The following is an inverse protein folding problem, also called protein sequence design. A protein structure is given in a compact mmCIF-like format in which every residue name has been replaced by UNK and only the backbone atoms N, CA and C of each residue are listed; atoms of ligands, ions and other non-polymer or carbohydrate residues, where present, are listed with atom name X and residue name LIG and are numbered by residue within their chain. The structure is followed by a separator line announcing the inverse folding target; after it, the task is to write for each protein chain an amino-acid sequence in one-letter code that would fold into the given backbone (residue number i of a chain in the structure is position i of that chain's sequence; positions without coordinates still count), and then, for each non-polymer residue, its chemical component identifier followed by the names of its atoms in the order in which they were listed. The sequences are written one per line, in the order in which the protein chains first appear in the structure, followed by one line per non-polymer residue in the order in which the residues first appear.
data_IF_474092194955
#
_entry.id   IF_474092194955
#
_cell.length_a   1.000
_cell.length_b   1.000
_cell.length_c   1.000
_cell.angle_alpha   90.00
_cell.angle_beta   90.00
_cell.angle_gamma   90.00
#
_symmetry.space_group_name_H-M   'P 1'
#
loop_
_entity.id
_entity.type
_entity.pdbx_description
1 polymer ?
#
# COMPACT_ATOMS: atom_id res chain seq x y z
N UNK A 1 -3.12 39.52 -60.10
CA UNK A 1 -2.22 39.94 -58.74
C UNK A 1 -2.78 40.69 -58.06
N UNK A 2 -3.61 41.84 -57.50
CA UNK A 2 -4.41 42.52 -56.77
C UNK A 2 -5.18 41.53 -55.67
N UNK A 3 -5.51 40.18 -56.02
CA UNK A 3 -5.83 39.27 -55.04
C UNK A 3 -4.77 38.91 -54.39
N UNK A 4 -3.66 38.46 -54.84
CA UNK A 4 -2.62 37.69 -54.27
C UNK A 4 -2.20 38.58 -53.16
N UNK A 5 -1.98 40.18 -53.05
CA UNK A 5 -1.50 41.04 -52.09
C UNK A 5 -2.44 41.03 -51.45
N UNK A 6 -3.66 40.98 -51.22
CA UNK A 6 -4.93 40.84 -50.28
C UNK A 6 -4.97 39.78 -49.11
N UNK A 7 -4.45 38.60 -49.89
CA UNK A 7 -3.95 37.28 -48.92
C UNK A 7 -2.90 37.30 -48.05
N UNK A 8 -1.74 37.93 -48.94
CA UNK A 8 -0.51 38.17 -48.39
C UNK A 8 -0.72 38.87 -47.28
N UNK A 9 -1.45 40.30 -47.24
CA UNK A 9 -1.38 41.28 -46.16
C UNK A 9 -2.70 41.00 -45.06
N UNK A 10 -3.76 40.28 -45.59
CA UNK A 10 -4.57 39.50 -44.34
C UNK A 10 -3.63 38.29 -43.98
N UNK A 11 -2.63 37.53 -44.12
CA UNK A 11 -2.10 36.68 -43.10
C UNK A 11 -0.91 37.12 -42.52
N UNK A 12 -0.63 38.35 -43.09
CA UNK A 12 0.75 38.93 -42.34
C UNK A 12 -0.11 39.88 -41.20
N UNK A 13 -1.10 40.17 -41.40
CA UNK A 13 -1.94 41.02 -40.14
C UNK A 13 -2.51 39.60 -38.92
N UNK A 14 -3.42 38.76 -39.30
CA UNK A 14 -3.09 37.31 -38.52
C UNK A 14 -2.20 37.01 -37.96
N UNK A 15 -0.69 36.65 -38.26
CA UNK A 15 0.16 36.58 -37.94
C UNK A 15 1.20 37.48 -36.65
N UNK A 16 0.86 38.98 -36.99
CA UNK A 16 1.29 40.18 -36.25
C UNK A 16 -0.42 40.28 -34.39
N UNK A 17 -1.03 39.40 -34.92
CA UNK A 17 -2.14 39.10 -34.10
C UNK A 17 -1.83 38.43 -33.15
N UNK A 18 -1.22 37.50 -33.39
CA UNK A 18 -0.84 36.20 -32.50
C UNK A 18 0.50 36.21 -31.36
N UNK A 19 1.42 37.56 -31.51
CA UNK A 19 1.92 37.73 -30.67
C UNK A 19 1.26 38.98 -29.75
N UNK A 20 0.28 37.95 -29.17
CA UNK A 20 0.10 38.88 -27.88
C UNK A 20 1.42 38.47 -27.03
N UNK A 21 2.29 38.39 -26.46
CA UNK A 21 3.40 38.59 -25.28
C UNK A 21 2.55 38.20 -24.36
N UNK A 22 1.95 36.95 -23.60
CA UNK A 22 1.73 36.92 -22.44
C UNK A 22 2.79 37.57 -21.54
N UNK A 23 2.23 38.79 -20.71
CA UNK A 23 2.63 39.57 -19.87
C UNK A 23 3.44 38.39 -19.28
N UNK A 24 4.59 38.66 -18.20
CA UNK A 24 5.30 37.87 -17.26
C UNK A 24 4.43 38.12 -16.43
N UNK A 25 4.43 37.01 -15.68
CA UNK A 25 3.69 36.75 -14.23
C UNK A 25 4.32 37.79 -13.34
N UNK A 26 4.21 38.72 -12.45
CA UNK A 26 4.21 38.67 -11.27
C UNK A 26 3.85 37.68 -9.50
N UNK A 27 5.10 38.01 -8.96
CA UNK A 27 4.45 37.53 -7.76
C UNK A 27 3.51 38.38 -7.18
N UNK A 28 2.41 36.94 -6.96
CA UNK A 28 0.69 37.37 -6.61
C UNK A 28 0.15 37.27 -7.24
N UNK A 29 0.39 37.19 -8.37
CA UNK A 29 -0.38 36.93 -9.72
C UNK A 29 -0.71 35.59 -9.75
N UNK A 30 -2.45 35.61 -9.93
CA UNK A 30 -2.52 33.86 -10.03
C UNK A 30 -1.83 33.27 -10.97
N UNK A 31 -1.58 32.14 -11.03
CA UNK A 31 -0.96 31.09 -11.37
C UNK A 31 -1.75 29.92 -11.67
N UNK A 32 -2.76 29.69 -11.23
CA UNK A 32 -3.44 28.47 -10.67
C UNK A 32 -4.54 28.60 -9.83
N UNK A 33 -5.34 27.41 -9.80
CA UNK A 33 -6.32 27.20 -9.17
C UNK A 33 -6.23 25.26 -8.32
N UNK A 34 -6.77 25.65 -7.08
CA UNK A 34 -6.43 24.38 -6.03
C UNK A 34 -7.37 23.57 -5.86
N UNK A 35 -8.02 22.68 -6.37
CA UNK A 35 -9.22 21.88 -6.74
C UNK A 35 -9.32 20.73 -5.35
N UNK A 36 -10.49 21.18 -5.23
CA UNK A 36 -10.64 19.58 -4.06
C UNK A 36 -10.89 18.22 -5.22
N UNK A 37 -9.89 17.24 -4.16
CA UNK A 37 -9.19 15.95 -4.74
C UNK A 37 -9.65 14.97 -3.99
N UNK A 38 -9.91 13.39 -3.96
CA UNK A 38 -9.45 12.38 -3.10
C UNK A 38 -8.10 12.08 -3.47
N UNK A 39 -7.26 12.68 -4.67
CA UNK A 39 -6.05 11.96 -4.77
C UNK A 39 -5.39 12.13 -3.65
N UNK A 40 -4.84 11.46 -2.50
CA UNK A 40 -3.79 11.24 -1.78
C UNK A 40 -2.18 11.05 -2.01
N UNK A 41 -1.26 11.22 -1.65
CA UNK A 41 0.05 11.53 -2.12
C UNK A 41 0.99 10.82 -0.79
N UNK A 42 1.93 9.71 -1.62
CA UNK A 42 2.63 9.25 -0.41
C UNK A 42 4.15 9.21 -0.94
N UNK A 43 5.20 9.64 -0.03
CA UNK A 43 6.86 9.44 -0.07
C UNK A 43 7.43 8.28 0.85
N UNK A 44 7.36 7.38 0.47
CA UNK A 44 7.91 5.92 1.15
C UNK A 44 6.65 5.31 2.04
N UNK A 45 5.80 5.38 1.58
CA UNK A 45 4.40 4.73 2.45
C UNK A 45 4.06 5.76 3.42
N UNK A 46 4.70 7.20 3.72
CA UNK A 46 3.87 7.90 4.35
C UNK A 46 3.25 9.01 4.18
N UNK A 47 2.12 9.50 4.09
CA UNK A 47 1.36 10.38 3.53
C UNK A 47 1.96 11.52 3.80
N UNK A 48 1.97 12.63 2.88
CA UNK A 48 1.99 13.63 2.44
C UNK A 48 0.97 14.35 1.88
N UNK A 49 0.52 16.07 2.92
CA UNK A 49 0.17 16.97 2.29
C UNK A 49 0.00 17.33 0.60
N UNK A 50 -1.06 16.92 -0.06
CA UNK A 50 -0.92 17.33 -1.46
C UNK A 50 -2.35 18.10 -2.03
N UNK A 51 -2.02 19.18 -2.92
CA UNK A 51 -2.66 19.75 -3.84
C UNK A 51 -2.60 19.88 -4.83
N UNK A 52 -4.25 19.71 -5.12
CA UNK A 52 -4.74 19.32 -6.78
C UNK A 52 -4.51 20.57 -7.27
N UNK A 53 -3.29 21.08 -8.14
CA UNK A 53 -3.34 22.16 -9.08
C UNK A 53 -3.85 21.96 -10.46
N UNK A 54 -4.53 22.36 -10.78
CA UNK A 54 -5.32 22.00 -12.06
C UNK A 54 -4.91 21.11 -12.66
N UNK A 55 -5.16 19.67 -11.85
CA UNK A 55 -5.04 18.56 -12.43
C UNK A 55 -3.63 17.98 -12.03
N UNK A 56 -2.46 18.86 -11.43
CA UNK A 56 -1.39 17.71 -11.29
C UNK A 56 -1.27 18.35 -9.30
N UNK A 57 -0.83 17.26 -8.78
CA UNK A 57 -0.23 17.08 -7.73
C UNK A 57 0.87 17.92 -7.22
N UNK A 58 0.74 18.79 -6.24
CA UNK A 58 1.62 19.74 -5.65
C UNK A 58 2.18 19.12 -4.21
N UNK A 59 2.98 19.31 -3.83
CA UNK A 59 3.04 19.40 -2.25
C UNK A 59 4.15 20.63 -2.03
N UNK A 60 4.04 20.86 -0.30
CA UNK A 60 5.10 22.09 -0.09
C UNK A 60 6.29 21.47 0.46
N UNK A 61 7.07 22.16 -0.49
CA UNK A 61 9.01 21.79 -0.15
C UNK A 61 9.29 21.82 1.10
N UNK A 62 8.78 22.25 1.73
CA UNK A 62 9.89 22.86 3.12
C UNK A 62 9.25 21.64 4.43
N UNK A 63 7.75 20.58 4.11
CA UNK A 63 7.32 19.80 4.66
C UNK A 63 8.05 18.05 4.15
N UNK A 64 8.73 18.84 3.22
CA UNK A 64 9.56 17.22 2.21
C UNK A 64 10.96 17.17 3.89
N UNK A 65 11.41 17.64 4.61
CA UNK A 65 11.58 18.11 5.59
C UNK A 65 11.47 16.45 6.45
N UNK A 66 10.34 16.35 6.40
CA UNK A 66 10.45 15.17 7.29
C UNK A 66 10.26 13.87 6.45
N UNK A 67 10.60 14.18 5.11
CA UNK A 67 10.65 13.07 3.99
C UNK A 67 11.69 12.88 3.68
N UNK A 68 12.68 12.76 4.87
CA UNK A 68 14.63 12.44 3.72
C UNK A 68 14.89 13.61 3.72
N UNK A 69 14.64 14.23 3.11
CA UNK A 69 15.01 15.72 3.01
C UNK A 69 16.11 17.34 3.46
N UNK A 70 16.38 17.46 3.63
CA UNK A 70 16.42 19.15 3.98
C UNK A 70 16.22 20.37 3.17
N UNK A 71 15.17 21.47 3.64
CA UNK A 71 15.16 22.65 2.69
C UNK A 71 16.12 23.58 3.95
N UNK A 72 16.48 24.33 3.18
CA UNK A 72 16.75 25.94 3.18
C UNK A 72 16.84 26.62 2.33
N UNK A 73 16.01 28.07 3.56
CA UNK A 73 15.69 29.25 2.49
C UNK A 73 16.82 30.32 2.56
N UNK A 74 17.29 31.45 1.69
CA UNK A 74 18.21 32.21 1.53
C UNK A 74 17.14 33.24 0.89
N UNK A 75 17.41 34.33 1.74
CA UNK A 75 16.01 35.27 1.40
C UNK A 75 16.68 36.48 0.85
N UNK A 76 18.18 36.37 0.86
CA UNK A 76 18.84 37.51 0.15
C UNK A 76 19.23 37.57 -1.29
N UNK A 77 18.76 35.83 -1.65
CA UNK A 77 18.73 35.19 -3.66
C UNK A 77 17.53 34.77 -3.07
N UNK A 78 16.50 34.90 -2.15
CA UNK A 78 15.18 33.97 -2.74
C UNK A 78 15.20 33.17 -3.19
N UNK A 79 15.95 32.35 -2.34
CA UNK A 79 16.31 30.60 -3.06
C UNK A 79 15.68 29.76 -1.85
N UNK A 80 14.81 28.69 -2.29
CA UNK A 80 14.65 27.39 -1.70
C UNK A 80 15.27 26.44 -2.15
N UNK A 81 16.39 25.97 -1.37
CA UNK A 81 17.36 24.69 -1.77
C UNK A 81 17.02 23.52 -1.19
N UNK A 82 16.11 22.39 -1.13
CA UNK A 82 15.88 20.91 -1.10
C UNK A 82 16.92 20.21 -1.57
N UNK A 83 17.61 19.37 -0.26
CA UNK A 83 18.85 18.42 -0.46
C UNK A 83 18.09 16.95 0.09
N UNK A 84 18.25 16.32 -0.60
CA UNK A 84 17.81 14.46 -0.18
C UNK A 84 19.34 14.39 0.93
N UNK A 85 18.58 13.99 1.93
CA UNK A 85 19.69 13.67 2.79
C UNK A 85 19.80 12.00 3.23
N UNK A 86 18.57 10.97 3.08
CA UNK A 86 18.56 9.64 3.26
C UNK A 86 17.68 9.48 4.56
N UNK A 87 17.73 10.85 5.44
CA UNK A 87 16.78 10.52 6.93
C UNK A 87 15.68 9.39 6.99
N UNK A 88 15.36 8.81 7.82
CA UNK A 88 14.46 8.37 8.33
C UNK A 88 12.81 9.26 7.98
N UNK A 89 11.61 8.62 7.04
CA UNK A 89 11.07 9.45 6.91
C UNK A 89 9.51 9.61 8.06
N UNK A 90 9.27 10.56 8.57
CA UNK A 90 8.41 10.90 9.48
C UNK A 90 7.41 11.30 9.72
N UNK A 91 6.95 11.40 8.40
CA UNK A 91 6.17 12.50 7.96
C UNK A 91 5.16 13.93 8.56
N UNK A 92 4.80 14.71 8.51
CA UNK A 92 3.91 15.57 8.60
C UNK A 92 2.77 15.26 9.05
N UNK A 93 1.91 16.40 10.17
CA UNK A 93 0.20 15.98 10.47
C UNK A 93 -0.41 16.22 9.39
N UNK A 94 -1.45 15.46 8.87
CA UNK A 94 -2.23 15.69 7.36
C UNK A 94 -3.44 16.55 8.13
N UNK A 95 -3.55 18.03 7.01
CA UNK A 95 -4.73 18.65 7.60
C UNK A 95 -6.03 17.71 7.19
N UNK A 96 -6.82 18.13 8.68
CA UNK A 96 -8.30 17.45 8.46
C UNK A 96 -9.45 18.50 8.01
N UNK A 97 -9.50 18.55 6.31
CA UNK A 97 -10.20 18.96 5.29
C UNK A 97 -11.99 18.62 5.67
N UNK A 98 -12.48 19.32 5.56
CA UNK A 98 -14.29 19.45 4.60
C UNK A 98 -14.11 18.41 3.46
N UNK A 99 -14.67 17.69 3.17
CA UNK A 99 -14.18 17.25 1.65
C UNK A 99 -15.50 17.84 1.35
N UNK A 100 -14.92 18.35 -0.21
CA UNK A 100 -15.90 18.87 -1.18
C UNK A 100 -16.15 17.62 -2.56
N UNK A 101 -16.79 17.86 -3.25
CA UNK A 101 -16.84 17.42 -4.83
C UNK A 101 -16.08 17.26 -5.36
N UNK A 102 -15.17 16.22 -5.83
CA UNK A 102 -14.26 16.75 -6.63
C UNK A 102 -14.00 17.59 -7.68
N UNK A 103 -13.41 18.72 -8.02
CA UNK A 103 -13.11 19.53 -8.78
C UNK A 103 -13.36 21.07 -8.39
N UNK A 104 -13.92 21.01 -7.25
CA UNK A 104 -14.62 22.56 -7.02
C UNK A 104 -13.34 23.14 -6.34
N UNK A 105 -13.36 24.42 -6.75
CA UNK A 105 -12.02 25.06 -6.84
C UNK A 105 -12.01 25.79 -5.03
N UNK A 106 -11.29 25.69 -4.71
CA UNK A 106 -11.12 25.88 -3.19
C UNK A 106 -10.00 27.09 -2.77
N UNK A 107 -8.88 27.42 -3.61
CA UNK A 107 -8.24 28.24 -3.57
C UNK A 107 -7.44 29.20 -5.06
N UNK A 108 -6.58 30.13 -4.80
CA UNK A 108 -5.62 30.19 -6.31
C UNK A 108 -4.35 29.68 -5.39
N UNK A 109 -3.69 29.23 -6.61
CA UNK A 109 -2.49 29.09 -6.65
C UNK A 109 -1.48 30.77 -7.44
N UNK A 110 -0.63 31.03 -6.63
CA UNK A 110 0.01 32.02 -6.81
C UNK A 110 0.94 32.07 -7.39
N UNK A 111 1.83 33.21 -8.13
CA UNK A 111 3.14 32.69 -8.85
C UNK A 111 4.28 33.63 -7.71
N UNK A 112 5.24 32.64 -7.76
CA UNK A 112 6.22 33.07 -6.74
C UNK A 112 7.92 33.53 -7.50
N UNK A 113 8.22 34.15 -7.01
CA UNK A 113 9.71 34.75 -7.27
C UNK A 113 10.87 33.83 -6.65
N UNK A 114 10.26 32.96 -5.96
CA UNK A 114 11.34 32.24 -5.36
C UNK A 114 11.76 30.97 -6.29
N UNK A 115 13.16 30.85 -6.21
CA UNK A 115 13.64 29.99 -7.02
C UNK A 115 13.94 28.47 -6.18
N UNK A 116 13.19 27.47 -6.33
CA UNK A 116 13.49 26.12 -5.96
C UNK A 116 14.35 25.33 -6.83
N UNK A 117 15.66 24.53 -5.84
CA UNK A 117 16.42 23.84 -6.02
C UNK A 117 16.30 22.13 -5.22
N UNK A 118 16.16 21.47 -6.41
CA UNK A 118 16.04 20.27 -5.68
C UNK A 118 17.17 19.57 -6.39
N UNK A 119 18.40 18.94 -4.94
CA UNK A 119 19.70 19.07 -5.07
C UNK A 119 20.46 19.44 -6.56
N UNK A 120 20.13 20.89 -6.17
CA UNK A 120 21.07 21.64 -7.49
C UNK A 120 20.41 22.16 -8.96
N UNK A 121 19.06 21.19 -8.84
CA UNK A 121 18.16 21.50 -10.24
C UNK A 121 17.14 21.83 -10.10
N UNK A 122 16.86 22.56 -10.77
CA UNK A 122 15.86 24.03 -10.73
C UNK A 122 14.29 23.46 -11.03
N UNK A 123 13.34 23.62 -10.42
CA UNK A 123 12.60 23.39 -10.57
C UNK A 123 11.56 24.62 -10.49
N UNK A 124 10.08 24.19 -10.85
CA UNK A 124 9.33 25.61 -10.08
C UNK A 124 8.29 25.37 -8.92
N UNK A 125 8.45 26.64 -8.94
CA UNK A 125 7.67 27.05 -7.33
C UNK A 125 6.55 27.72 -7.54
N UNK A 126 5.86 27.40 -6.96
CA UNK A 126 4.60 28.38 -6.86
C UNK A 126 4.30 28.43 -5.41
N UNK A 127 3.24 29.57 -4.82
CA UNK A 127 2.97 29.87 -3.67
C UNK A 127 1.06 29.55 -3.17
N UNK A 128 1.01 28.81 -2.18
CA UNK A 128 -0.20 28.74 -1.60
C UNK A 128 0.07 29.06 -0.02
N UNK A 129 -0.83 30.06 -0.24
CA UNK A 129 -0.79 30.66 2.06
C UNK A 129 0.17 30.69 2.68
N UNK A 130 0.98 31.30 1.14
CA UNK A 130 2.71 31.55 2.35
C UNK A 130 3.78 30.27 2.40
N UNK A 131 3.33 29.52 1.76
CA UNK A 131 3.89 28.28 1.56
C UNK A 131 4.59 27.59 0.23
N UNK A 132 5.71 27.64 0.02
CA UNK A 132 6.28 27.19 -1.36
C UNK A 132 5.84 25.49 -1.95
N UNK A 133 5.33 25.74 -2.86
CA UNK A 133 4.77 24.45 -3.36
C UNK A 133 5.29 24.15 -4.84
N UNK A 134 5.78 22.84 -4.86
CA UNK A 134 6.60 22.28 -6.22
C UNK A 134 5.84 20.92 -6.16
N UNK A 135 5.74 21.07 -7.64
CA UNK A 135 4.67 19.73 -8.58
C UNK A 135 5.78 18.33 -7.93
N UNK A 136 4.48 17.37 -7.17
CA UNK A 136 5.14 16.53 -6.76
C UNK A 136 5.91 15.10 -8.22
N UNK A 137 5.68 15.30 -9.01
CA UNK A 137 6.53 14.95 -10.50
C UNK A 137 7.61 15.37 -10.49
N UNK A 138 7.85 16.56 -9.80
CA UNK A 138 9.57 17.03 -9.45
C UNK A 138 10.48 15.84 -8.60
N UNK A 139 9.57 15.27 -7.76
CA UNK A 139 10.61 14.31 -7.38
C UNK A 139 10.80 12.80 -7.90
N UNK A 140 10.31 13.02 -9.23
CA UNK A 140 10.50 11.56 -9.63
C UNK A 140 12.10 11.53 -9.98
N UNK A 141 12.98 12.03 -9.65
CA UNK A 141 14.48 12.26 -10.31
C UNK A 141 15.12 11.37 -8.61
N UNK A 142 14.22 10.95 -7.56
CA UNK A 142 14.33 10.44 -6.92
C UNK A 142 13.94 8.88 -6.27
N UNK A 143 13.32 8.64 -7.33
CA UNK A 143 12.44 6.92 -7.54
C UNK A 143 11.66 6.80 -8.15
N UNK A 144 10.63 5.97 -8.18
CA UNK A 144 9.56 5.36 -9.28
C UNK A 144 8.21 5.97 -8.71
N UNK A 145 7.87 6.96 -9.17
CA UNK A 145 6.13 7.32 -8.68
C UNK A 145 5.32 6.70 -9.58
N UNK A 146 4.03 6.27 -8.80
CA UNK A 146 2.68 5.23 -9.39
C UNK A 146 1.87 6.01 -9.30
N UNK A 147 0.79 6.07 -10.46
CA UNK A 147 -0.25 6.93 -10.10
C UNK A 147 -1.34 5.38 -10.27
N UNK A 148 -2.37 5.46 -9.11
CA UNK A 148 -3.56 4.29 -9.10
C UNK A 148 -4.84 4.99 -9.12
N UNK A 149 -5.22 4.95 -10.38
CA UNK A 149 -6.82 5.74 -10.75
C UNK A 149 -7.79 4.85 -9.79
N UNK A 150 -7.34 4.06 -9.91
CA UNK A 150 -8.73 2.89 -9.01
C UNK A 150 -9.17 3.55 -7.12
N UNK A 151 -7.22 3.35 -6.55
CA UNK A 151 -7.35 4.02 -5.00
C UNK A 151 -7.52 5.22 -4.74
N UNK A 152 -7.07 6.18 -5.79
CA UNK A 152 -7.06 7.81 -5.94
C UNK A 152 -5.61 7.96 -5.32
N UNK A 153 -4.09 6.95 -5.52
CA UNK A 153 -3.28 7.58 -4.85
C UNK A 153 -2.41 7.91 -5.25
N UNK A 154 -1.24 8.37 -5.54
CA UNK A 154 -0.26 8.76 -5.89
C UNK A 154 0.96 8.64 -4.94
N UNK A 155 1.89 7.64 -5.21
CA UNK A 155 3.37 7.39 -4.61
C UNK A 155 4.34 7.40 -4.90
N UNK A 156 5.87 7.53 -4.54
CA UNK A 156 6.88 7.76 -4.99
C UNK A 156 7.79 6.61 -3.96
N UNK A 157 8.34 5.76 -4.41
CA UNK A 157 8.65 4.90 -3.56
C UNK A 157 10.33 5.62 -3.79
N UNK A 158 10.82 5.41 -2.73
CA UNK A 158 12.65 6.26 -3.28
C UNK A 158 13.41 5.43 -3.26
N UNK A 159 13.28 3.95 -2.40
CA UNK A 159 14.24 3.42 -1.94
C UNK A 159 14.15 2.15 -3.42
N UNK A 160 15.30 1.59 -3.15
CA UNK A 160 14.97 -0.10 -4.41
C UNK A 160 14.22 -0.63 -3.33
N UNK A 161 12.89 -1.27 -3.93
CA UNK A 161 12.22 -2.34 -3.86
C UNK A 161 12.65 -3.60 -4.31
N UNK A 162 13.61 -4.50 -3.65
CA UNK A 162 13.94 -5.62 -4.08
C UNK A 162 12.98 -6.36 -5.26
N UNK A 163 13.60 -6.54 -6.26
CA UNK A 163 12.73 -6.85 -7.50
C UNK A 163 12.73 -8.41 -7.73
N UNK A 164 11.78 -8.56 -6.13
CA UNK A 164 11.74 -10.26 -6.45
C UNK A 164 11.18 -10.56 -7.23
N UNK A 165 11.07 -11.95 -8.00
CA UNK A 165 10.11 -12.68 -8.62
C UNK A 165 8.77 -12.69 -8.12
N UNK A 166 7.59 -12.76 -9.09
CA UNK A 166 6.42 -12.26 -8.25
C UNK A 166 6.03 -14.05 -7.56
N UNK A 167 5.65 -14.07 -6.41
CA UNK A 167 5.43 -15.42 -6.26
C UNK A 167 3.77 -15.61 -6.49
N UNK A 168 3.80 -16.93 -6.99
CA UNK A 168 2.54 -17.61 -7.81
C UNK A 168 1.95 -18.48 -6.05
N UNK A 169 0.61 -17.89 -5.83
CA UNK A 169 0.46 -19.01 -4.69
C UNK A 169 -0.21 -20.68 -5.76
N UNK A 170 0.05 -21.48 -4.68
CA UNK A 170 -0.30 -22.51 -5.02
C UNK A 170 -1.93 -22.90 -5.12
N UNK A 171 -2.50 -23.62 -5.63
CA UNK A 171 -4.39 -23.79 -5.35
C UNK A 171 -4.60 -24.56 -3.87
N UNK A 172 -3.83 -24.72 -3.13
CA UNK A 172 -4.20 -24.35 -1.49
C UNK A 172 -3.14 -24.08 -0.69
N UNK A 173 -3.63 -22.93 -0.04
CA UNK A 173 -2.74 -22.18 1.11
C UNK A 173 -3.22 -23.03 1.99
N UNK A 174 -2.21 -23.35 3.63
CA UNK A 174 -2.90 -23.50 5.02
C UNK A 174 -3.52 -22.98 5.11
N UNK A 175 -4.18 -22.44 5.74
CA UNK A 175 -5.37 -22.08 6.55
C UNK A 175 -4.57 -21.91 8.26
N UNK A 176 -4.02 -20.79 9.03
CA UNK A 176 -3.89 -20.93 10.42
C UNK A 176 -3.05 -21.76 10.89
N UNK A 177 -1.75 -22.30 10.14
CA UNK A 177 -0.92 -23.65 10.16
C UNK A 177 -1.62 -24.97 9.76
N UNK A 178 -3.18 -25.05 9.58
CA UNK A 178 -3.48 -25.84 9.27
C UNK A 178 -4.48 -26.94 10.25
N UNK A 179 -4.50 -28.19 10.16
CA UNK A 179 -5.34 -28.64 10.64
C UNK A 179 -4.46 -29.85 11.63
N UNK A 180 -4.25 -29.98 12.89
CA UNK A 180 -3.50 -30.84 13.47
C UNK A 180 -3.99 -31.89 14.32
N UNK A 181 -3.91 -33.30 14.40
CA UNK A 181 -5.27 -33.52 15.61
C UNK A 181 -6.65 -33.24 15.95
N UNK A 182 -7.05 -32.70 14.80
CA UNK A 182 -8.45 -32.23 14.90
C UNK A 182 -8.70 -31.23 14.84
N UNK A 183 -7.84 -30.01 16.27
CA UNK A 183 -7.42 -28.57 15.92
C UNK A 183 -7.37 -28.21 14.78
N UNK A 184 -8.01 -27.08 14.15
CA UNK A 184 -7.30 -26.26 13.47
C UNK A 184 -7.38 -24.95 13.55
N UNK A 185 -6.45 -23.67 12.76
CA UNK A 185 -6.07 -22.68 13.10
C UNK A 185 -5.57 -22.55 14.77
N UNK A 186 -4.83 -23.84 14.71
CA UNK A 186 -3.67 -22.83 15.80
C UNK A 186 -2.57 -22.24 16.27
N UNK A 187 -2.33 -21.56 14.59
CA UNK A 187 -0.93 -20.86 14.51
C UNK A 187 0.41 -21.48 15.61
N UNK A 188 0.57 -22.98 15.50
CA UNK A 188 1.07 -23.10 16.05
C UNK A 188 2.43 -23.64 15.67
N UNK A 189 4.29 -24.15 16.30
CA UNK A 189 4.94 -24.91 15.65
C UNK A 189 4.88 -25.90 15.01
N UNK A 190 4.31 -26.91 15.91
CA UNK A 190 3.94 -28.10 15.28
C UNK A 190 3.09 -27.91 14.16
N UNK A 191 1.99 -27.47 14.51
CA UNK A 191 0.81 -27.16 13.17
C UNK A 191 2.15 -26.60 11.95
N UNK A 192 2.71 -26.14 11.38
CA UNK A 192 3.52 -25.58 10.79
C UNK A 192 4.38 -26.48 10.19
N UNK A 193 5.34 -27.25 11.28
CA UNK A 193 6.02 -28.43 11.25
C UNK A 193 4.74 -29.72 10.36
N UNK A 194 3.86 -29.89 10.85
CA UNK A 194 3.15 -31.03 9.76
C UNK A 194 3.14 -30.53 8.56
N UNK A 195 2.15 -29.23 8.88
CA UNK A 195 2.03 -28.50 7.13
C UNK A 195 3.50 -28.59 6.29
N UNK A 196 4.34 -28.35 6.74
CA UNK A 196 5.32 -28.58 6.05
C UNK A 196 5.99 -29.67 5.38
N UNK A 197 6.06 -30.78 6.22
CA UNK A 197 5.89 -32.62 6.39
C UNK A 197 4.99 -32.70 5.02
N UNK A 198 4.08 -32.56 5.56
CA UNK A 198 2.84 -33.07 4.21
C UNK A 198 2.95 -32.30 2.68
N UNK A 199 4.23 -31.20 2.64
CA UNK A 199 4.68 -30.95 1.27
C UNK A 199 3.81 -29.52 0.89
N UNK A 200 3.74 -28.80 1.92
CA UNK A 200 3.57 -27.31 1.72
C UNK A 200 4.09 -26.30 2.00
N UNK A 201 4.36 -24.90 1.13
CA UNK A 201 5.01 -24.52 1.57
C UNK A 201 4.36 -22.85 1.07
N UNK A 202 3.50 -22.57 1.30
CA UNK A 202 2.91 -21.47 1.69
C UNK A 202 1.55 -21.45 2.70
N UNK A 203 2.11 -21.16 3.57
CA UNK A 203 0.97 -21.04 4.92
C UNK A 203 0.64 -19.77 4.79
N UNK A 204 -0.73 -19.50 5.71
CA UNK A 204 -1.24 -18.71 5.93
C UNK A 204 -1.17 -18.98 7.96
N UNK A 205 -0.79 -17.29 7.99
CA UNK A 205 -1.05 -17.21 9.96
C UNK A 205 -1.70 -15.79 10.16
N UNK A 206 -2.43 -16.46 11.32
CA UNK A 206 -2.92 -15.10 11.75
C UNK A 206 -1.72 -14.29 12.96
N UNK A 207 -1.87 -13.00 13.11
CA UNK A 207 -1.17 -12.78 13.53
C UNK A 207 -1.74 -11.14 14.42
N UNK A 208 -1.18 -11.08 16.13
CA UNK A 208 -1.50 -10.45 17.18
C UNK A 208 0.01 -9.68 17.62
N UNK A 209 -0.18 -8.61 18.14
CA UNK A 209 0.89 -7.80 19.54
C UNK A 209 0.71 -8.58 20.38
N UNK A 210 1.47 -9.17 21.49
CA UNK A 210 1.62 -9.38 22.99
C UNK A 210 1.37 -8.08 23.58
N UNK A 211 1.32 -8.09 24.84
CA UNK A 211 1.19 -6.62 25.62
C UNK A 211 2.01 -5.94 25.76
N UNK A 212 3.23 -6.26 25.44
CA UNK A 212 4.62 -5.52 25.28
C UNK A 212 5.29 -5.46 23.96
N UNK A 213 3.96 -5.37 22.76
CA UNK A 213 3.89 -4.99 21.50
C UNK A 213 5.25 -6.08 20.40
N UNK A 214 5.46 -7.27 20.50
CA UNK A 214 5.82 -8.32 20.07
C UNK A 214 5.05 -8.97 19.04
N UNK A 215 4.92 -9.52 17.62
CA UNK A 215 4.34 -10.03 17.44
C UNK A 215 4.22 -11.45 17.50
N UNK A 216 2.95 -12.29 17.64
CA UNK A 216 2.59 -13.39 17.77
C UNK A 216 1.77 -14.39 16.96
N UNK A 217 1.83 -15.90 16.91
CA UNK A 217 0.80 -16.08 15.84
C UNK A 217 -0.40 -16.81 16.82
N UNK A 218 -1.77 -16.07 16.50
CA UNK A 218 -2.84 -16.34 17.31
C UNK A 218 -4.05 -15.73 16.81
N UNK A 219 -4.85 -16.26 16.56
CA UNK A 219 -6.21 -15.57 15.90
C UNK A 219 -6.84 -14.36 17.03
N UNK A 220 -7.24 -14.62 17.78
CA UNK A 220 -7.56 -13.44 18.85
C UNK A 220 -7.54 -14.41 20.36
N UNK A 221 -7.07 -13.48 21.36
CA UNK A 221 -7.05 -13.88 22.79
C UNK A 221 -8.29 -14.81 22.91
N UNK A 222 -8.53 -16.08 23.20
CA UNK A 222 -10.00 -16.28 23.70
C UNK A 222 -9.00 -17.53 24.31
N UNK A 223 -10.07 -17.72 25.38
CA UNK A 223 -10.05 -18.99 26.20
C UNK A 223 -10.43 -20.02 25.60
N UNK A 224 -10.97 -20.37 24.59
CA UNK A 224 -11.21 -21.83 23.38
C UNK A 224 -9.52 -22.19 23.01
N UNK A 225 -8.85 -21.25 23.04
CA UNK A 225 -6.84 -21.64 23.00
C UNK A 225 -6.54 -22.53 23.90
N UNK A 226 -7.13 -22.57 25.35
CA UNK A 226 -6.83 -23.28 26.43
C UNK A 226 -6.75 -22.25 28.05
N UNK A 227 -6.72 -22.86 28.91
CA UNK A 227 -7.44 -22.11 30.21
C UNK A 227 -6.21 -21.01 31.02
N UNK A 228 -4.60 -21.11 30.56
CA UNK A 228 -3.83 -20.54 30.91
C UNK A 228 -4.35 -19.24 29.71
N UNK A 229 -5.05 -18.64 28.93
CA UNK A 229 -5.41 -17.76 27.44
C UNK A 229 -6.25 -17.06 28.52
N UNK A 230 -5.95 -15.69 29.08
CA UNK A 230 -7.77 -14.91 29.59
C UNK A 230 -8.01 -14.15 28.25
N UNK A 231 -9.71 -14.64 28.26
CA UNK A 231 -10.32 -13.95 27.06
C UNK A 231 -10.46 -12.87 26.79
N UNK A 232 -9.70 -12.15 25.57
CA UNK A 232 -9.62 -10.50 25.16
C UNK A 232 -8.78 -9.61 25.96
N UNK A 233 -7.55 -10.69 26.71
CA UNK A 233 -6.52 -9.75 27.13
C UNK A 233 -5.53 -10.25 26.99
N UNK A 234 -4.46 -9.11 26.37
CA UNK A 234 -3.32 -9.57 25.39
C UNK A 234 -2.00 -9.82 26.52
N UNK A 235 -1.65 -11.03 26.21
CA UNK A 235 -0.65 -11.67 27.38
C UNK A 235 0.52 -10.89 27.19
N UNK A 236 1.83 -10.59 27.81
CA UNK A 236 3.24 -10.29 27.76
C UNK A 236 3.62 -12.11 26.67
N UNK A 237 4.90 -11.29 26.10
CA UNK A 237 5.67 -12.33 25.22
C UNK A 237 6.14 -13.79 26.27
N UNK A 238 6.77 -13.41 27.30
CA UNK A 238 7.10 -14.46 28.34
C UNK A 238 5.60 -15.33 29.11
N UNK A 239 4.78 -14.51 28.92
CA UNK A 239 3.62 -15.30 29.82
C UNK A 239 2.76 -16.03 27.91
N UNK A 240 2.97 -15.45 26.59
CA UNK A 240 2.27 -16.36 25.89
C UNK A 240 3.11 -17.36 25.40
N UNK A 241 4.75 -17.22 25.67
CA UNK A 241 5.29 -18.53 25.30
C UNK A 241 5.02 -19.97 26.49
N UNK A 242 5.01 -19.27 27.59
CA UNK A 242 4.70 -20.44 28.88
C UNK A 242 3.60 -21.32 28.77
N UNK A 243 2.52 -20.66 27.75
CA UNK A 243 1.26 -21.37 27.27
C UNK A 243 1.10 -22.48 26.61
N UNK A 244 0.21 -23.33 26.82
CA UNK A 244 -0.11 -24.60 25.50
C UNK A 244 -1.17 -23.78 24.82
N UNK A 245 -1.15 -23.71 23.50
CA UNK A 245 -2.34 -23.67 22.18
C UNK A 245 -2.99 -25.09 22.35
N UNK A 246 -4.41 -25.34 22.85
CA UNK A 246 -5.14 -26.00 23.30
C UNK A 246 -4.47 -26.84 23.81
N UNK A 247 -3.60 -26.90 25.12
CA UNK A 247 -3.14 -27.44 26.35
C UNK A 247 -1.88 -28.35 25.66
N UNK A 248 -1.54 -28.39 24.62
CA UNK A 248 -0.45 -29.02 23.72
C UNK A 248 0.33 -28.75 22.90
N UNK A 249 0.35 -27.35 22.12
CA UNK A 249 0.90 -27.12 20.92
C UNK A 249 2.19 -25.97 22.04
N UNK A 250 2.86 -25.81 21.07
CA UNK A 250 4.36 -24.41 21.03
C UNK A 250 3.71 -23.36 20.77
N UNK A 251 2.95 -22.45 21.32
CA UNK A 251 2.74 -21.01 20.57
C UNK A 251 4.09 -20.82 19.91
N UNK A 252 3.47 -19.99 18.88
CA UNK A 252 4.69 -19.05 17.96
C UNK A 252 4.65 -18.20 18.04
N UNK A 253 5.78 -17.12 18.33
CA UNK A 253 6.26 -15.89 18.31
C UNK A 253 7.12 -15.40 16.79
N UNK A 254 7.14 -14.17 16.79
CA UNK A 254 7.64 -13.81 15.52
C UNK A 254 9.33 -14.52 15.66
N UNK A 255 10.38 -14.40 16.95
CA UNK A 255 11.07 -14.77 16.61
C UNK A 255 11.66 -16.47 16.57
N UNK A 256 10.49 -17.13 17.26
CA UNK A 256 10.55 -18.77 17.01
C UNK A 256 10.21 -19.10 15.13
N UNK A 257 9.39 -18.17 14.82
CA UNK A 257 8.85 -18.47 13.02
C UNK A 257 9.82 -17.47 12.80
N UNK A 258 10.91 -16.87 12.52
CA UNK A 258 12.12 -16.43 12.63
C UNK A 258 13.08 -17.70 11.99
N UNK A 259 13.47 -18.32 12.95
CA UNK A 259 14.39 -19.50 13.16
C UNK A 259 13.72 -20.45 12.36
N UNK A 260 12.63 -20.63 12.57
CA UNK A 260 12.16 -21.49 12.03
C UNK A 260 12.18 -21.50 10.14
N UNK A 261 11.50 -20.34 9.78
CA UNK A 261 11.74 -19.88 8.26
C UNK A 261 13.20 -19.80 7.50
N UNK A 262 14.18 -19.21 8.56
CA UNK A 262 15.68 -19.68 8.22
C UNK A 262 16.20 -21.29 7.93
N UNK A 263 15.21 -22.18 8.44
CA UNK A 263 15.59 -23.60 8.52
C UNK A 263 14.47 -23.88 7.24
N UNK A 264 13.75 -23.44 6.70
CA UNK A 264 13.02 -23.63 5.34
C UNK A 264 12.75 -23.06 4.34
N UNK A 265 13.99 -22.68 3.87
CA UNK A 265 14.00 -21.51 2.93
C UNK A 265 13.12 -21.53 1.45
N UNK A 266 12.34 -22.69 1.33
CA UNK A 266 11.21 -22.55 0.61
C UNK A 266 9.24 -22.39 0.99
N UNK A 267 9.30 -21.96 2.02
CA UNK A 267 8.53 -21.57 2.63
C UNK A 267 7.93 -20.24 2.20
N UNK A 268 6.83 -19.99 2.40
CA UNK A 268 6.32 -18.30 2.65
C UNK A 268 5.10 -18.18 3.76
N UNK A 269 5.03 -16.95 4.15
CA UNK A 269 3.91 -16.98 5.01
C UNK A 269 3.16 -15.20 5.00
N UNK A 270 1.61 -16.12 4.38
CA UNK A 270 0.86 -15.34 4.05
C UNK A 270 0.30 -14.47 5.63
N UNK A 271 0.25 -13.15 5.98
CA UNK A 271 -0.17 -13.00 7.30
C UNK A 271 -1.55 -12.33 7.03
N UNK A 272 -2.02 -13.19 8.43
CA UNK A 272 -3.35 -12.22 8.76
C UNK A 272 -3.37 -11.80 10.18
N UNK A 273 -3.17 -10.03 9.68
CA UNK A 273 -2.84 -9.56 11.07
C UNK A 273 -4.55 -9.19 11.59
N UNK A 274 -5.26 -9.20 12.73
CA UNK A 274 -5.94 -9.20 13.24
C UNK A 274 -5.98 -7.81 14.23
N UNK A 275 -5.03 -6.91 14.62
CA UNK A 275 -4.95 -5.61 14.86
C UNK A 275 -3.82 -5.24 14.68
N UNK A 276 -3.72 -3.90 14.19
CA UNK A 276 -2.65 -2.92 13.93
C UNK A 276 -1.67 -3.53 12.49
N UNK A 277 -2.34 -3.73 11.27
CA UNK A 277 -1.57 -4.40 10.49
C UNK A 277 -0.25 -3.97 10.05
N UNK A 278 -0.18 -2.52 10.08
CA UNK A 278 1.04 -1.52 9.60
C UNK A 278 1.58 -1.99 10.66
N UNK A 279 1.77 -1.73 11.93
CA UNK A 279 2.38 -1.88 13.11
C UNK A 279 3.07 -2.94 13.37
N UNK A 280 2.49 -4.28 12.77
CA UNK A 280 2.97 -5.55 13.48
C UNK A 280 4.07 -6.17 11.90
N UNK A 281 3.34 -5.15 10.42
CA UNK A 281 4.15 -5.81 9.40
C UNK A 281 5.67 -4.47 9.68
N UNK A 282 5.74 -3.68 10.06
CA UNK A 282 6.49 -2.83 10.65
C UNK A 282 7.87 -3.62 11.14
N UNK A 283 7.33 -4.30 12.54
CA UNK A 283 7.78 -4.87 13.35
C UNK A 283 8.75 -5.86 12.65
N UNK A 284 7.93 -6.34 12.18
CA UNK A 284 8.57 -7.88 11.62
C UNK A 284 9.51 -7.47 10.42
N UNK A 285 9.57 -6.50 9.09
CA UNK A 285 10.14 -6.04 8.59
C UNK A 285 11.90 -5.72 8.91
N UNK A 286 11.43 -4.39 10.28
CA UNK A 286 12.28 -4.12 11.17
C UNK A 286 13.52 -4.89 11.45
N UNK A 287 12.69 -6.10 12.59
CA UNK A 287 13.51 -7.28 13.31
C UNK A 287 14.15 -8.27 12.61
N UNK A 288 13.41 -8.81 11.46
CA UNK A 288 13.80 -9.48 10.26
C UNK A 288 13.99 -9.11 8.62
N UNK A 289 15.26 -7.75 8.45
CA UNK A 289 14.66 -7.43 7.47
C UNK A 289 15.12 -8.45 6.18
N UNK A 290 16.01 -9.40 6.52
CA UNK A 290 16.75 -10.89 5.37
C UNK A 290 15.05 -11.48 5.08
N UNK A 291 14.17 -11.59 6.00
CA UNK A 291 13.05 -12.30 5.92
C UNK A 291 12.00 -11.78 5.01
N UNK A 292 11.77 -10.42 5.05
CA UNK A 292 10.72 -9.77 4.30
C UNK A 292 10.38 -10.35 3.23
N UNK A 293 10.65 -10.71 2.43
CA UNK A 293 10.80 -11.56 0.97
C UNK A 293 9.67 -12.58 0.82
N UNK A 294 10.04 -13.33 2.52
CA UNK A 294 9.33 -14.71 2.33
C UNK A 294 8.26 -14.40 3.34
N UNK A 295 7.23 -13.01 3.67
CA UNK A 295 6.53 -12.92 3.92
C UNK A 295 5.39 -12.15 2.70
N UNK A 296 4.02 -12.18 2.52
CA UNK A 296 3.34 -12.10 1.87
C UNK A 296 2.26 -11.76 2.57
N UNK A 297 2.07 -9.84 2.85
CA UNK A 297 1.02 -9.68 3.54
C UNK A 297 -0.18 -9.44 3.06
N UNK A 298 -1.24 -9.58 3.66
CA UNK A 298 -2.60 -9.06 3.39
C UNK A 298 -2.65 -7.57 3.94
N UNK A 299 -3.24 -6.49 2.97
CA UNK A 299 -4.00 -5.49 3.06
C UNK A 299 -5.09 -5.25 3.29
N UNK A 300 -5.88 -4.97 4.14
CA UNK A 300 -7.24 -4.26 4.35
C UNK A 300 -8.06 -3.16 3.53
N UNK A 301 -7.24 -2.66 3.82
CA UNK A 301 -7.89 -1.07 2.68
C UNK A 301 -6.59 -0.71 1.96
N UNK A 302 -6.94 0.01 0.69
CA UNK A 302 -6.77 0.15 -0.69
C UNK A 302 -5.21 0.96 -0.31
N UNK A 303 -5.59 1.94 0.99
CA UNK A 303 -4.29 3.02 1.27
C UNK A 303 -3.12 2.14 2.03
N UNK A 304 -3.27 1.15 2.57
CA UNK A 304 -1.99 0.32 3.28
C UNK A 304 -0.99 -0.47 2.00
N UNK A 305 -1.36 -0.11 0.68
CA UNK A 305 -0.63 -1.01 -0.38
C UNK A 305 0.69 0.15 -0.38
N UNK A 306 0.46 1.26 0.18
CA UNK A 306 2.34 1.77 -0.59
C UNK A 306 3.03 1.81 1.13
N UNK A 307 2.42 2.10 2.41
CA UNK A 307 3.22 1.89 3.64
C UNK A 307 3.47 0.36 3.57
N UNK A 308 2.75 -0.85 3.11
CA UNK A 308 3.35 -1.94 2.61
C UNK A 308 4.58 -2.17 2.00
N UNK A 309 4.34 -1.50 0.84
CA UNK A 309 5.79 -1.63 -0.25
C UNK A 309 6.60 -0.96 0.09
N UNK A 310 6.80 0.26 0.60
CA UNK A 310 7.87 0.88 1.49
C UNK A 310 8.26 0.21 2.76
N UNK A 311 7.80 -0.83 3.72
CA UNK A 311 8.50 -1.91 3.92
C UNK A 311 9.70 -2.90 4.16
N UNK A 312 9.27 -3.06 2.28
CA UNK A 312 10.38 -3.45 1.16
C UNK A 312 9.03 -5.02 0.98
N UNK A 313 8.12 -5.20 1.64
CA UNK A 313 7.13 -5.97 1.21
C UNK A 313 6.85 -6.01 -0.42
N UNK A 314 7.48 -7.16 -1.57
CA UNK A 314 7.15 -7.04 -2.93
C UNK A 314 5.63 -7.90 -3.35
N UNK A 315 5.34 -9.02 -2.60
CA UNK A 315 4.22 -10.04 -2.82
C UNK A 315 3.33 -9.59 -1.69
N UNK A 316 2.28 -8.99 -2.28
CA UNK A 316 1.00 -8.50 -1.50
C UNK A 316 -0.37 -9.24 -1.83
N UNK A 317 -1.13 -9.29 -1.04
CA UNK A 317 -2.32 -9.82 -1.26
C UNK A 317 -3.28 -8.57 -0.38
N UNK A 318 -4.59 -8.08 -1.41
CA UNK A 318 -5.67 -7.48 -0.95
C UNK A 318 -6.40 -8.41 0.25
N UNK A 319 -6.74 -8.17 0.99
CA UNK A 319 -8.34 -9.52 1.22
C UNK A 319 -9.69 -8.30 1.44
N UNK A 320 -10.54 -8.92 1.32
CA UNK A 320 -11.94 -8.00 1.11
C UNK A 320 -12.94 -8.51 2.62
N UNK A 321 -12.16 -9.22 3.15
CA UNK A 321 -13.53 -9.32 4.53
C UNK A 321 -13.31 -8.00 6.06
N UNK A 322 -12.56 -7.46 5.04
CA UNK A 322 -12.46 -6.42 6.04
C UNK A 322 -12.50 -4.53 5.24
N UNK A 323 -12.69 -4.84 4.10
CA UNK A 323 -12.91 -4.17 3.27
C UNK A 323 -14.13 -3.23 3.55
N UNK A 324 -14.39 -2.33 3.76
CA UNK A 324 -15.34 -1.41 3.91
C UNK A 324 -16.91 -2.22 4.06
N UNK A 325 -17.42 -1.67 4.36
CA UNK A 325 -19.17 -1.93 3.44
C UNK A 325 -19.19 -3.39 2.39
N UNK A 326 -19.98 -4.24 2.35
CA UNK A 326 -20.53 -5.25 1.57
C UNK A 326 -20.67 -4.66 -0.02
N UNK A 327 -21.09 -3.30 -0.36
CA UNK A 327 -20.96 -3.14 -1.61
C UNK A 327 -19.56 -2.72 -2.21
N UNK A 328 -17.94 -2.45 -1.31
CA UNK A 328 -16.92 -2.38 -1.50
C UNK A 328 -16.51 -3.62 -1.84
N UNK A 329 -16.60 -4.92 -0.94
CA UNK A 329 -16.06 -5.96 -1.21
C UNK A 329 -16.87 -6.47 -2.56
N UNK A 330 -17.98 -6.30 -3.15
CA UNK A 330 -18.42 -6.74 -4.21
C UNK A 330 -18.03 -6.18 -5.66
N UNK A 331 -17.37 -4.74 -5.32
CA UNK A 331 -16.92 -3.81 -5.90
C UNK A 331 -16.21 -3.97 -6.92
N UNK A 332 -15.94 -5.25 -8.34
CA UNK A 332 -14.97 -5.25 -8.98
C UNK A 332 -14.82 -4.37 -10.28
N UNK A 333 -15.08 -3.38 -10.30
CA UNK A 333 -14.90 -2.17 -11.22
C UNK A 333 -14.21 -1.43 -10.32
N UNK A 334 -13.43 -1.62 -9.20
CA UNK A 334 -12.62 -0.72 -8.22
C UNK A 334 -11.40 -2.10 -7.96
N UNK A 335 -11.65 -3.23 -7.54
CA UNK A 335 -11.08 -4.10 -7.20
C UNK A 335 -10.27 -4.64 -7.93
N UNK A 336 -10.54 -5.35 -9.20
CA UNK A 336 -9.89 -5.48 -10.24
C UNK A 336 -8.84 -4.57 -10.72
N UNK A 337 -9.22 -3.62 -11.03
CA UNK A 337 -8.13 -2.58 -11.98
C UNK A 337 -6.78 -2.21 -10.86
N UNK A 338 -7.67 -2.28 -9.59
CA UNK A 338 -6.30 -1.65 -8.52
C UNK A 338 -5.20 -2.91 -7.82
N UNK A 339 -6.13 -4.45 -8.13
CA UNK A 339 -4.95 -5.92 -8.19
C UNK A 339 -4.12 -5.44 -9.52
N UNK A 340 -4.75 -5.42 -10.69
CA UNK A 340 -4.05 -5.84 -11.51
C UNK A 340 -3.20 -4.17 -12.10
N UNK A 341 -3.20 -3.48 -11.91
CA UNK A 341 -2.02 -2.47 -11.68
C UNK A 341 -0.90 -2.71 -11.15
N UNK A 342 -0.98 -3.26 -10.08
CA UNK A 342 0.00 -3.53 -8.80
C UNK A 342 0.66 -4.48 -8.85
N UNK A 343 0.22 -5.25 -9.62
CA UNK A 343 0.68 -7.05 -9.76
C UNK A 343 0.48 -7.63 -8.53
N UNK A 344 -0.91 -7.63 -7.69
CA UNK A 344 -1.03 -8.19 -6.77
C UNK A 344 -1.11 -9.80 -6.83
N UNK A 345 -0.43 -10.51 -5.92
CA UNK A 345 -0.10 -11.83 -5.92
C UNK A 345 -1.43 -12.77 -6.20
N UNK A 346 -2.55 -12.16 -5.12
CA UNK A 346 -4.32 -12.70 -5.35
C UNK A 346 -5.06 -11.26 -4.47
N UNK A 347 -6.27 -11.31 -5.12
CA UNK A 347 -7.15 -10.83 -3.77
C UNK A 347 -7.76 -11.92 -3.33
N UNK A 348 -8.08 -11.81 -1.65
CA UNK A 348 -8.63 -12.91 -1.19
C UNK A 348 -10.38 -12.19 -0.90
N UNK A 349 -11.25 -13.67 -0.81
CA UNK A 349 -12.43 -13.27 -0.77
C UNK A 349 -13.21 -14.17 0.34
N UNK A 350 -14.37 -13.25 1.08
CA UNK A 350 -15.36 -14.94 1.52
C UNK A 350 -15.59 -16.11 0.74
N UNK A 351 -15.90 -17.04 0.91
CA UNK A 351 -16.77 -17.88 -0.05
C UNK A 351 -17.79 -17.74 -0.75
N UNK A 352 -18.69 -16.83 0.16
CA UNK A 352 -20.13 -16.03 0.13
C UNK A 352 -19.99 -15.45 -0.92
N UNK A 353 -18.85 -14.72 -2.06
CA UNK A 353 -18.88 -13.72 -2.79
C UNK A 353 -18.32 -14.40 -4.36
N UNK A 354 -18.05 -15.64 -4.04
CA UNK A 354 -17.78 -16.25 -4.95
C UNK A 354 -18.78 -16.41 -6.28
N UNK A 355 -19.32 -15.64 -6.75
CA UNK A 355 -20.64 -15.93 -7.71
C UNK A 355 -19.87 -15.97 -8.95
N UNK A 356 -20.93 -16.35 -9.66
CA UNK A 356 -20.03 -16.85 -11.48
C UNK A 356 -19.77 -15.26 -11.92
N UNK A 357 -20.34 -13.87 -11.83
CA UNK A 357 -20.48 -12.65 -11.76
C UNK A 357 -19.08 -12.23 -11.54
N UNK A 358 -18.53 -12.52 -10.28
CA UNK A 358 -17.47 -11.93 -9.38
C UNK A 358 -15.95 -12.47 -10.12
N UNK A 359 -16.14 -14.49 -10.21
CA UNK A 359 -15.14 -15.40 -10.66
C UNK A 359 -14.82 -14.55 -11.86
N UNK A 360 -15.90 -14.14 -13.02
CA UNK A 360 -15.24 -13.75 -13.94
C UNK A 360 -14.76 -12.90 -14.41
N UNK A 361 -14.82 -11.86 -13.76
CA UNK A 361 -14.13 -10.34 -13.63
C UNK A 361 -12.57 -9.98 -12.86
N UNK A 362 -12.50 -11.28 -12.66
CA UNK A 362 -10.98 -11.71 -11.98
C UNK A 362 -10.20 -12.16 -13.10
N UNK A 363 -11.16 -13.60 -13.41
CA UNK A 363 -10.73 -14.32 -14.52
C UNK A 363 -10.04 -13.75 -16.18
N UNK A 364 -11.65 -12.59 -16.42
CA UNK A 364 -10.90 -11.62 -17.51
C UNK A 364 -10.08 -10.76 -17.20
N UNK A 365 -10.02 -10.45 -16.04
CA UNK A 365 -8.48 -9.39 -16.26
C UNK A 365 -6.89 -10.40 -16.05
N UNK A 366 -7.14 -11.38 -15.82
CA UNK A 366 -5.83 -12.12 -14.96
C UNK A 366 -5.36 -11.80 -13.85
N UNK A 367 -6.18 -11.26 -13.07
CA UNK A 367 -6.19 -11.21 -11.87
C UNK A 367 -6.62 -12.65 -10.59
N UNK A 368 -5.89 -12.85 -9.77
CA UNK A 368 -5.57 -14.47 -9.23
C UNK A 368 -6.87 -13.76 -7.84
N UNK A 369 -7.77 -14.90 -7.71
CA UNK A 369 -8.57 -14.48 -7.06
C UNK A 369 -8.58 -15.79 -5.98
N UNK A 370 -8.62 -15.75 -4.79
CA UNK A 370 -8.50 -17.05 -3.91
C UNK A 370 -9.75 -16.58 -2.70
N UNK A 371 -10.28 -17.98 -2.04
CA UNK A 371 -11.82 -17.56 -1.23
C UNK A 371 -11.18 -18.48 0.21
N UNK A 372 -11.77 -18.03 0.75
CA UNK A 372 -11.41 -18.49 2.39
C UNK A 372 -12.71 -18.77 2.95
N UNK A 373 -12.48 -19.98 3.79
CA UNK A 373 -12.34 -20.88 4.27
C UNK A 373 -12.67 -22.18 3.51
N UNK A 374 -12.12 -23.17 2.89
CA UNK A 374 -12.89 -23.93 2.17
C UNK A 374 -12.19 -25.30 2.41
N UNK A 375 -12.98 -26.66 3.07
CA UNK A 375 -12.26 -27.86 3.51
C UNK A 375 -13.23 -28.95 2.88
N UNK A 376 -13.87 -29.00 1.92
CA UNK A 376 -14.60 -29.81 1.18
C UNK A 376 -13.71 -29.77 -0.33
N UNK A 377 -13.53 -31.19 -0.55
CA UNK A 377 -12.89 -30.77 -1.63
C UNK A 377 -13.57 -30.95 -3.02
N UNK A 378 -14.64 -31.67 -2.49
CA UNK A 378 -15.59 -31.55 -3.79
C UNK A 378 -16.74 -29.78 -4.13
N UNK A 379 -16.32 -28.83 -3.26
CA UNK A 379 -16.38 -27.63 -3.07
C UNK A 379 -15.32 -26.80 -3.80
N UNK A 380 -14.07 -26.92 -3.41
CA UNK A 380 -12.48 -26.82 -3.93
C UNK A 380 -12.65 -26.82 -5.49
N UNK A 381 -13.01 -28.29 -5.96
CA UNK A 381 -13.31 -28.55 -7.28
C UNK A 381 -14.01 -27.65 -7.66
N UNK A 382 -15.10 -27.60 -7.75
CA UNK A 382 -15.78 -26.50 -8.08
C UNK A 382 -15.39 -25.26 -8.53
N UNK A 383 -15.25 -24.64 -7.42
CA UNK A 383 -14.11 -23.39 -7.51
C UNK A 383 -13.34 -22.96 -8.66
N UNK A 384 -12.14 -23.95 -8.39
CA UNK A 384 -11.06 -24.12 -9.65
C UNK A 384 -12.08 -24.08 -10.34
N UNK A 385 -12.52 -24.99 -10.64
CA UNK A 385 -13.54 -25.19 -12.27
C UNK A 385 -14.47 -23.86 -12.87
N UNK A 386 -14.71 -23.13 -11.94
CA UNK A 386 -15.30 -21.74 -12.47
C UNK A 386 -14.14 -20.67 -12.66
N UNK A 387 -12.99 -20.70 -11.74
CA UNK A 387 -11.97 -20.38 -12.37
C UNK A 387 -11.42 -19.45 -10.87
N UNK A 388 -11.61 -19.74 -9.96
CA UNK A 388 -10.85 -19.43 -8.65
C UNK A 388 -9.46 -20.11 -8.59
N UNK A 389 -8.62 -18.70 -8.10
CA UNK A 389 -6.94 -19.44 -8.16
C UNK A 389 -6.77 -20.04 -7.23
N UNK A 390 -7.20 -19.88 -5.88
CA UNK A 390 -5.99 -20.61 -4.68
C UNK A 390 -7.37 -21.21 -4.00
N UNK A 391 -7.84 -21.72 -2.80
CA UNK A 391 -8.40 -21.70 -1.57
C UNK A 391 -7.69 -21.72 -0.57
N UNK A 392 -8.20 -21.21 0.56
CA UNK A 392 -7.76 -21.18 1.72
C UNK A 392 -8.17 -22.33 2.43
N UNK A 393 -7.49 -23.34 3.18
CA UNK A 393 -7.94 -24.40 4.08
C UNK A 393 -7.34 -25.23 5.21
N UNK A 394 -8.09 -25.90 5.89
CA UNK A 394 -7.09 -26.24 6.99
C UNK A 394 -6.99 -27.35 6.81
N UNK A 395 -6.82 -28.43 5.52
CA UNK A 395 -6.37 -29.57 5.56
C UNK A 395 -4.59 -29.64 5.02
N UNK A 396 -4.04 -30.48 5.29
CA UNK A 396 -2.21 -30.18 5.20
C UNK A 396 -2.18 -31.07 4.01
N UNK A 397 -3.26 -31.90 4.22
CA UNK A 397 -2.99 -33.35 3.43
C UNK A 397 -3.74 -32.93 1.62
#
# INVERSE_FOLDING_TARGET
MKHFLKICISLLLLAAALTLSAAALRPGDVAGRVLATEIRAFIDGVEIPAYNIDGNLGVVAEDLDAYGFVSSYDDATRTLTVTRTGAEVRGVEIPKTVQKPSGTVLMSVLYSDIRVYLDGREVDGYNISGRTIIMFSSLDAYGRRTYLHGAALSMLETGAVADTAPVTLPNRVVHGGGRLDGYAGSNSLEAIDAAYAAGNRTLELDFLLSSDGVPVCLHDWSAFYGNDITEGAAMTLDAFRAVRIYERYTPLDLETLAVWLTAHPDVYIITDVKDNNLGVLRTIAKAHPELVSRFIPQIYAYDEYAPVRAMGYANIILTLYRLGEYSDKVNTKKIVPFAAARGLVAVTADVTLASEAFVAAFRAAGVPLAVHTVNDEAAQAALFSAGVSAVYTDNIN
#
